data_IF_824364347498
#
_entry.id   IF_824364347498
#
_cell.length_a   1.000
_cell.length_b   1.000
_cell.length_c   1.000
_cell.angle_alpha   90.00
_cell.angle_beta   90.00
_cell.angle_gamma   90.00
#
_symmetry.space_group_name_H-M   'P 1'
#
loop_
_entity.id
_entity.type
_entity.pdbx_description
1 polymer ?
#
# COMPACT_ATOMS: atom_id res chain seq x y z
N UNK A 1 -26.64 66.14 10.92
CA UNK A 1 -25.49 66.56 10.42
C UNK A 1 -24.18 65.52 11.17
N UNK A 2 -24.08 64.28 11.21
CA UNK A 2 -23.06 63.12 12.13
C UNK A 2 -23.45 62.21 11.40
N UNK A 3 -22.72 61.49 10.68
CA UNK A 3 -21.58 60.79 10.66
C UNK A 3 -21.29 59.58 10.88
N UNK A 4 -20.98 58.46 10.59
CA UNK A 4 -20.47 57.45 10.57
C UNK A 4 -19.74 56.67 9.47
N UNK A 5 -18.45 56.39 9.36
CA UNK A 5 -17.50 55.99 8.68
C UNK A 5 -18.20 54.38 8.42
N UNK A 6 -17.94 53.98 6.96
CA UNK A 6 -18.13 52.18 6.66
C UNK A 6 -17.10 51.84 6.79
N UNK A 7 -16.79 50.98 7.80
CA UNK A 7 -15.37 50.42 7.87
C UNK A 7 -15.39 49.18 7.03
N UNK A 8 -14.56 48.56 6.76
CA UNK A 8 -14.22 47.72 5.56
C UNK A 8 -14.32 46.27 6.27
N UNK A 9 -15.51 45.72 5.86
CA UNK A 9 -15.16 44.41 6.84
C UNK A 9 -14.09 43.38 5.79
N UNK A 10 -13.08 43.23 6.71
CA UNK A 10 -12.24 42.32 6.14
C UNK A 10 -12.65 41.18 6.12
N UNK A 11 -12.09 40.22 5.13
CA UNK A 11 -12.66 39.44 4.57
C UNK A 11 -11.75 38.00 5.75
N UNK A 12 -12.50 38.09 6.44
CA UNK A 12 -12.12 36.62 7.32
C UNK A 12 -11.72 35.51 6.25
N UNK A 13 -10.33 35.51 5.76
CA UNK A 13 -10.05 33.79 5.21
C UNK A 13 -9.97 33.29 6.67
N UNK A 14 -11.22 32.59 6.97
CA UNK A 14 -11.47 31.58 7.39
C UNK A 14 -10.89 30.42 6.88
N UNK A 15 -9.70 29.85 7.23
CA UNK A 15 -9.18 28.64 7.13
C UNK A 15 -9.53 27.89 7.42
N UNK A 16 -10.88 27.42 6.77
CA UNK A 16 -11.40 25.96 7.30
C UNK A 16 -9.93 24.92 6.92
N UNK A 17 -9.96 23.62 8.40
CA UNK A 17 -9.04 22.87 7.90
C UNK A 17 -8.98 22.55 6.92
N UNK A 18 -8.61 22.52 5.75
CA UNK A 18 -8.30 22.22 4.62
C UNK A 18 -7.17 20.95 5.10
N UNK A 19 -7.37 19.66 4.60
CA UNK A 19 -6.63 19.21 5.06
C UNK A 19 -5.37 18.90 4.09
N UNK A 20 -4.19 19.89 4.17
CA UNK A 20 -3.28 20.13 3.15
C UNK A 20 -2.32 19.25 2.72
N UNK A 21 -2.08 19.01 1.15
CA UNK A 21 -1.66 17.45 0.82
C UNK A 21 -0.42 17.45 1.54
N UNK A 22 0.64 18.48 1.66
CA UNK A 22 1.71 18.55 2.81
C UNK A 22 1.39 17.61 4.16
N UNK A 23 -0.10 17.88 4.93
CA UNK A 23 -0.55 17.15 6.28
C UNK A 23 -0.81 15.79 5.85
N UNK A 24 -1.25 15.43 4.90
CA UNK A 24 -1.24 13.97 3.95
C UNK A 24 -0.51 13.11 3.78
N UNK A 25 0.75 13.81 3.00
CA UNK A 25 2.40 13.43 3.10
C UNK A 25 2.99 13.21 3.96
N UNK A 26 2.79 14.19 5.33
CA UNK A 26 3.16 13.38 6.49
C UNK A 26 2.87 12.40 7.28
N UNK A 27 1.74 12.35 7.05
CA UNK A 27 0.87 11.01 7.86
C UNK A 27 0.99 9.82 6.97
N UNK A 28 1.26 10.13 5.60
CA UNK A 28 1.38 9.13 4.87
C UNK A 28 3.10 8.22 5.33
N UNK A 29 3.76 9.42 5.35
CA UNK A 29 5.55 9.17 5.58
C UNK A 29 5.64 8.50 7.00
N UNK A 30 4.93 8.69 8.28
CA UNK A 30 4.72 7.97 9.15
C UNK A 30 4.46 6.94 8.78
N UNK A 31 2.91 6.81 8.32
CA UNK A 31 2.53 5.46 8.00
C UNK A 31 3.18 3.95 7.51
N UNK A 32 3.54 4.98 6.65
CA UNK A 32 5.01 4.18 5.60
C UNK A 32 5.88 3.48 6.61
N UNK A 33 6.78 5.02 6.80
CA UNK A 33 7.56 4.37 7.75
C UNK A 33 7.61 3.23 9.03
N UNK A 34 6.34 3.06 9.65
CA UNK A 34 6.17 2.53 10.99
C UNK A 34 5.77 0.81 10.26
N UNK A 35 5.56 0.89 8.40
CA UNK A 35 4.75 -0.47 8.28
C UNK A 35 5.78 -0.60 7.16
N UNK A 36 7.22 0.09 6.73
CA UNK A 36 8.09 -0.22 6.39
C UNK A 36 9.11 -1.28 7.65
N UNK A 37 9.14 -0.52 8.64
CA UNK A 37 10.70 -0.61 9.86
C UNK A 37 9.03 -2.68 10.39
N UNK A 38 8.17 -2.16 10.50
CA UNK A 38 7.03 -4.17 10.90
C UNK A 38 7.68 -4.91 10.71
N UNK A 39 7.45 -4.58 8.71
CA UNK A 39 7.41 -5.55 7.76
C UNK A 39 8.90 -6.09 7.19
N UNK A 40 9.89 -4.87 7.81
CA UNK A 40 11.12 -5.44 7.61
C UNK A 40 12.08 -6.39 8.78
N UNK A 41 11.31 -5.72 9.96
CA UNK A 41 11.64 -6.28 11.75
C UNK A 41 10.62 -7.94 11.04
N UNK A 42 9.94 -8.22 10.86
CA UNK A 42 8.82 -8.95 10.68
C UNK A 42 10.12 -10.26 9.56
N UNK A 43 10.61 -9.19 8.48
CA UNK A 43 11.43 -9.90 7.25
C UNK A 43 12.59 -10.52 8.11
N UNK A 44 13.62 -9.92 8.66
CA UNK A 44 14.38 -10.06 9.16
C UNK A 44 14.45 -11.59 9.84
N UNK A 45 12.82 -11.63 10.96
CA UNK A 45 13.13 -12.79 12.05
C UNK A 45 12.36 -13.77 11.34
N UNK A 46 11.90 -13.70 9.88
CA UNK A 46 11.10 -14.91 9.47
C UNK A 46 11.47 -15.20 8.27
N UNK A 47 12.25 -14.02 7.74
CA UNK A 47 12.37 -14.63 6.24
C UNK A 47 13.60 -14.57 6.04
N UNK A 48 14.66 -14.10 6.40
CA UNK A 48 16.21 -14.17 6.76
C UNK A 48 16.49 -15.57 6.71
N UNK A 49 16.36 -16.88 8.03
CA UNK A 49 16.61 -17.94 8.15
C UNK A 49 16.10 -19.26 6.77
N UNK A 50 14.99 -18.05 6.12
CA UNK A 50 14.89 -18.98 5.10
C UNK A 50 15.67 -18.39 3.54
N UNK A 51 16.25 -17.26 3.70
CA UNK A 51 17.25 -17.47 2.48
C UNK A 51 18.14 -17.41 3.15
N UNK A 52 18.87 -17.64 4.47
CA UNK A 52 20.20 -18.28 4.78
C UNK A 52 20.32 -19.88 4.15
N UNK A 53 19.22 -20.56 4.63
CA UNK A 53 19.17 -22.06 4.09
C UNK A 53 19.20 -22.07 2.70
N UNK A 54 18.05 -21.11 1.57
CA UNK A 54 18.34 -21.05 0.28
C UNK A 54 20.14 -20.48 -0.10
N UNK A 55 20.72 -19.85 0.04
CA UNK A 55 22.46 -19.41 -0.17
C UNK A 55 23.01 -20.62 0.14
N UNK A 56 22.72 -21.21 1.57
CA UNK A 56 23.81 -22.31 1.68
C UNK A 56 23.47 -23.75 0.38
N UNK A 57 22.37 -24.02 0.15
CA UNK A 57 21.85 -24.83 -1.07
C UNK A 57 22.61 -24.63 -1.64
N UNK A 58 22.87 -23.62 -2.53
CA UNK A 58 23.41 -22.77 -3.37
C UNK A 58 24.58 -22.74 -3.73
N UNK A 59 25.29 -22.67 -2.42
CA UNK A 59 26.22 -22.73 -2.34
C UNK A 59 27.19 -24.14 -2.38
N UNK A 60 26.33 -25.46 -1.70
CA UNK A 60 26.46 -26.51 -2.28
C UNK A 60 26.84 -27.36 -3.97
N UNK A 61 25.51 -26.42 -4.60
CA UNK A 61 25.17 -26.82 -5.88
C UNK A 61 26.65 -26.25 -6.83
N UNK A 62 27.12 -25.10 -6.77
CA UNK A 62 27.83 -24.32 -7.20
C UNK A 62 29.31 -24.75 -6.78
N UNK A 63 29.56 -25.53 -5.40
CA UNK A 63 30.80 -26.56 -5.42
C UNK A 63 30.55 -27.61 -6.27
N UNK A 64 29.42 -28.44 -6.46
CA UNK A 64 29.28 -29.50 -7.42
C UNK A 64 29.24 -29.32 -8.89
N UNK A 65 29.00 -28.33 -9.18
CA UNK A 65 29.23 -27.86 -10.55
C UNK A 65 30.55 -27.15 -10.83
N UNK A 66 31.46 -27.22 -10.42
CA UNK A 66 32.34 -26.07 -10.47
C UNK A 66 32.35 -25.03 -10.65
N UNK A 67 31.35 -24.30 -10.23
CA UNK A 67 31.09 -22.91 -10.81
C UNK A 67 31.86 -21.98 -9.78
N UNK A 68 32.04 -20.50 -10.03
CA UNK A 68 32.91 -19.76 -8.93
C UNK A 68 31.60 -19.40 -8.46
N UNK A 69 31.55 -19.62 -7.13
CA UNK A 69 30.73 -18.25 -5.90
C UNK A 69 31.21 -17.12 -6.28
N UNK A 70 30.00 -16.33 -6.68
CA UNK A 70 30.36 -14.91 -6.61
C UNK A 70 30.28 -14.63 -5.56
N UNK A 71 31.88 -13.70 -5.78
CA UNK A 71 32.12 -12.99 -4.10
C UNK A 71 30.94 -11.81 -3.70
N UNK A 72 30.96 -12.57 -2.49
CA UNK A 72 29.97 -11.55 -1.53
C UNK A 72 30.59 -10.01 -1.27
N UNK A 73 29.71 -9.21 -2.24
CA UNK A 73 29.75 -7.82 -2.21
C UNK A 73 29.83 -7.12 -0.91
N UNK A 74 28.63 -7.36 0.01
CA UNK A 74 28.24 -7.37 1.08
C UNK A 74 28.30 -8.33 2.55
N UNK A 75 28.63 -8.36 3.93
CA UNK A 75 28.82 -8.89 4.39
C UNK A 75 27.59 -9.28 4.99
N UNK A 76 27.13 -10.68 5.86
CA UNK A 76 25.62 -11.13 5.94
C UNK A 76 25.01 -9.59 7.09
N UNK A 77 25.91 -9.58 7.85
CA UNK A 77 25.39 -9.05 8.94
C UNK A 77 25.33 -7.08 8.37
N UNK A 78 25.91 -6.69 7.22
CA UNK A 78 25.43 -5.69 6.46
C UNK A 78 24.35 -5.93 5.54
N UNK A 79 24.12 -7.04 5.23
CA UNK A 79 22.86 -7.35 4.52
C UNK A 79 21.85 -7.46 5.48
N UNK A 80 21.65 -8.10 6.88
CA UNK A 80 20.29 -7.64 7.37
C UNK A 80 20.21 -6.20 8.02
N UNK A 81 21.50 -5.77 8.35
CA UNK A 81 20.95 -3.75 8.44
C UNK A 81 20.23 -3.59 7.35
N UNK A 82 20.78 -3.64 6.02
CA UNK A 82 20.34 -3.25 4.97
C UNK A 82 19.14 -3.37 4.50
N UNK A 83 18.24 -4.83 4.94
CA UNK A 83 16.89 -5.29 5.01
C UNK A 83 16.03 -3.97 5.52
N UNK A 84 16.54 -3.96 6.97
CA UNK A 84 15.37 -2.93 7.38
C UNK A 84 15.85 -1.68 7.30
N UNK A 85 16.72 -1.65 7.13
CA UNK A 85 16.83 0.38 6.84
C UNK A 85 16.17 0.89 5.43
N UNK A 86 16.12 -0.32 4.05
CA UNK A 86 15.60 0.02 3.06
C UNK A 86 14.31 -0.76 3.04
N UNK A 87 13.85 -1.48 4.06
CA UNK A 87 12.42 -1.84 4.18
C UNK A 87 11.91 -0.57 4.83
N UNK A 88 12.15 0.29 5.85
CA UNK A 88 12.29 1.45 6.28
C UNK A 88 11.94 2.51 4.83
N UNK A 89 13.01 2.50 4.21
CA UNK A 89 12.66 3.57 3.35
C UNK A 89 12.16 3.68 2.52
N UNK A 90 11.81 2.45 1.43
CA UNK A 90 10.64 2.14 0.42
C UNK A 90 9.71 2.20 1.35
N UNK A 91 8.79 1.60 2.35
CA UNK A 91 7.87 1.68 3.11
C UNK A 91 7.59 3.77 3.07
N UNK A 92 8.75 4.56 3.96
CA UNK A 92 8.51 5.75 3.63
C UNK A 92 7.75 6.00 2.51
N UNK A 93 8.39 6.11 1.19
CA UNK A 93 8.38 6.54 -0.14
C UNK A 93 6.66 6.45 0.01
N UNK A 94 7.22 4.66 -0.14
CA UNK A 94 5.63 4.22 -0.82
C UNK A 94 4.15 4.82 0.34
N UNK A 95 4.48 4.78 1.78
CA UNK A 95 3.91 5.87 2.37
C UNK A 95 3.43 7.10 1.91
N UNK A 96 4.05 7.95 1.71
CA UNK A 96 4.02 9.33 0.75
C UNK A 96 3.29 9.34 -0.49
N UNK A 97 3.42 8.29 -1.08
CA UNK A 97 2.72 8.11 -2.39
C UNK A 97 1.42 7.82 -2.03
N UNK A 98 1.05 6.98 -1.33
CA UNK A 98 -0.30 6.95 -0.59
C UNK A 98 -0.95 7.77 0.00
N UNK A 99 -0.49 8.71 0.53
CA UNK A 99 -1.05 9.81 0.72
C UNK A 99 -1.44 10.68 -0.27
N UNK A 100 -0.69 10.88 -1.32
CA UNK A 100 -0.78 12.07 -2.50
C UNK A 100 -2.03 11.53 -3.28
N UNK A 101 -2.20 9.44 -3.42
CA UNK A 101 -3.40 8.70 -4.06
C UNK A 101 -4.71 8.90 -3.35
N UNK A 102 -4.62 8.90 -1.97
CA UNK A 102 -5.66 9.50 -0.79
C UNK A 102 -6.57 10.51 -1.02
N UNK A 103 -5.49 11.70 -1.41
CA UNK A 103 -5.74 13.16 -1.85
C UNK A 103 -6.68 13.06 -3.03
N UNK A 104 -5.78 12.55 -4.12
CA UNK A 104 -6.48 12.72 -5.13
C UNK A 104 -7.65 11.78 -5.17
N UNK A 105 -8.00 10.59 -5.08
CA UNK A 105 -9.30 9.73 -4.85
C UNK A 105 -10.28 9.98 -4.15
N UNK A 106 -10.22 11.19 -3.08
CA UNK A 106 -11.37 10.58 -2.17
C UNK A 106 -11.20 12.84 -2.07
N UNK A 107 -10.69 13.66 -2.89
CA UNK A 107 -11.29 15.31 -3.16
C UNK A 107 -12.28 15.67 -3.18
N UNK A 108 -13.54 14.03 -3.64
CA UNK A 108 -14.99 14.72 -4.22
C UNK A 108 -15.86 13.79 -2.97
N UNK A 109 -15.20 13.47 -2.02
CA UNK A 109 -16.46 12.25 -1.33
C UNK A 109 -15.80 13.44 -0.06
N UNK A 110 -16.15 14.27 0.84
CA UNK A 110 -15.63 14.19 2.16
C UNK A 110 -16.62 13.22 3.00
N UNK A 111 -17.66 12.54 3.18
CA UNK A 111 -18.80 12.53 4.21
C UNK A 111 -18.37 11.12 4.38
N UNK A 112 -17.71 9.91 3.53
CA UNK A 112 -16.82 8.81 4.40
C UNK A 112 -15.88 9.06 5.33
N UNK A 113 -15.78 8.07 6.11
CA UNK A 113 -14.77 8.21 7.25
C UNK A 113 -13.62 7.88 6.66
N UNK A 114 -12.40 8.60 7.06
CA UNK A 114 -11.20 8.93 6.91
C UNK A 114 -10.08 7.56 7.05
N UNK A 115 -10.54 6.61 8.47
CA UNK A 115 -10.56 5.15 8.21
C UNK A 115 -10.51 3.84 7.36
N UNK A 116 -12.48 3.92 6.93
CA UNK A 116 -12.55 3.29 5.99
C UNK A 116 -12.19 3.43 4.35
N UNK A 117 -12.41 5.18 4.29
CA UNK A 117 -11.29 5.45 3.30
C UNK A 117 -9.58 4.52 2.78
N UNK A 118 -8.74 4.98 3.89
CA UNK A 118 -7.75 4.14 3.97
C UNK A 118 -7.78 3.08 3.95
N UNK A 119 -8.65 2.19 4.25
CA UNK A 119 -8.81 0.75 4.70
C UNK A 119 -8.73 0.27 3.18
N UNK A 120 -10.33 0.76 2.38
CA UNK A 120 -10.26 0.59 0.65
C UNK A 120 -9.07 0.63 0.05
N UNK A 121 -7.96 1.78 0.21
CA UNK A 121 -7.27 2.52 -0.23
C UNK A 121 -5.88 1.24 -0.30
N UNK A 122 -6.11 0.93 0.70
CA UNK A 122 -4.78 -0.34 1.67
C UNK A 122 -5.09 -1.43 0.43
N UNK A 123 -6.41 -1.86 0.76
CA UNK A 123 -6.94 -3.39 0.23
C UNK A 123 -6.97 -3.10 -0.74
N UNK A 124 -6.87 -2.16 -1.64
CA UNK A 124 -7.32 -2.11 -2.93
C UNK A 124 -5.90 -1.76 -3.72
N UNK A 125 -4.76 -1.15 -3.11
CA UNK A 125 -3.21 -1.60 -3.32
C UNK A 125 -2.66 -2.44 -3.22
N UNK A 126 -2.57 -3.07 -2.29
CA UNK A 126 -2.16 -3.91 -1.65
C UNK A 126 -2.93 -5.55 -2.86
N UNK A 127 -4.28 -5.51 -3.38
CA UNK A 127 -5.25 -6.22 -4.21
C UNK A 127 -4.02 -6.11 -5.77
N UNK A 128 -3.95 -4.94 -6.31
CA UNK A 128 -3.62 -4.42 -7.59
C UNK A 128 -2.01 -4.43 -7.73
N UNK A 129 -1.09 -4.07 -6.65
CA UNK A 129 -0.27 -3.89 -6.30
C UNK A 129 1.04 -5.62 -6.17
N UNK A 130 0.47 -6.16 -5.16
CA UNK A 130 0.88 -7.23 -4.72
C UNK A 130 0.27 -8.48 -5.17
N UNK A 131 -1.23 -9.03 -4.51
CA UNK A 131 -1.95 -9.87 -4.75
C UNK A 131 -2.41 -10.33 -6.10
N UNK A 132 -2.56 -9.63 -6.65
CA UNK A 132 -2.90 -10.23 -7.97
C UNK A 132 -1.15 -10.33 -8.55
N UNK A 133 -0.50 -10.09 -9.05
CA UNK A 133 0.71 -10.25 -9.48
C UNK A 133 1.53 -11.26 -8.75
N UNK A 134 0.89 -11.74 -7.81
CA UNK A 134 1.82 -12.68 -7.18
C UNK A 134 1.21 -14.37 -7.24
N UNK A 135 0.00 -13.96 -8.19
CA UNK A 135 -1.19 -15.21 -7.33
C UNK A 135 -0.31 -15.30 -9.38
N UNK A 136 -0.02 -14.90 -10.24
CA UNK A 136 0.63 -15.20 -11.35
C UNK A 136 2.28 -15.55 -11.58
N UNK A 137 2.65 -14.35 -10.45
CA UNK A 137 4.40 -14.90 -11.07
C UNK A 137 4.60 -15.04 -9.26
N UNK A 138 4.60 -15.77 -8.45
CA UNK A 138 4.59 -15.94 -6.83
C UNK A 138 6.25 -15.92 -6.73
N UNK A 139 6.90 -15.24 -5.57
CA UNK A 139 8.01 -14.80 -5.12
C UNK A 139 8.49 -15.91 -5.50
N UNK A 140 10.18 -16.08 -5.91
CA UNK A 140 11.11 -16.95 -5.46
C UNK A 140 12.39 -16.45 -4.47
N UNK A 141 12.93 -17.69 -3.95
CA UNK A 141 13.69 -16.83 -2.90
C UNK A 141 15.39 -16.73 -3.49
N UNK A 142 15.97 -15.56 -3.02
CA UNK A 142 17.11 -15.07 -3.92
C UNK A 142 17.81 -16.30 -4.50
N UNK A 143 18.22 -16.47 -5.66
CA UNK A 143 19.25 -17.23 -6.14
C UNK A 143 18.25 -17.99 -7.28
N UNK A 144 17.27 -18.01 -7.01
CA UNK A 144 15.97 -19.16 -7.57
C UNK A 144 15.93 -18.67 -9.24
N UNK A 145 16.20 -19.33 -10.37
CA UNK A 145 16.20 -18.88 -11.58
C UNK A 145 17.54 -18.59 -12.45
N UNK A 146 17.09 -18.54 -13.89
CA UNK A 146 18.26 -18.13 -14.52
C UNK A 146 18.58 -16.81 -14.27
N UNK A 147 19.42 -16.15 -14.74
CA UNK A 147 20.11 -14.83 -14.71
C UNK A 147 20.00 -14.52 -15.76
N UNK A 148 19.76 -15.43 -16.96
CA UNK A 148 19.62 -15.14 -18.74
C UNK A 148 18.18 -14.36 -18.82
N UNK A 149 17.59 -14.97 -18.19
CA UNK A 149 15.74 -14.85 -18.14
C UNK A 149 15.17 -13.45 -17.16
N UNK A 150 16.26 -12.18 -16.95
CA UNK A 150 15.77 -11.47 -15.52
C UNK A 150 14.73 -10.48 -16.67
N UNK A 151 15.52 -10.16 -17.60
CA UNK A 151 14.87 -8.89 -18.30
C UNK A 151 13.46 -9.51 -18.91
N UNK A 152 13.07 -10.47 -19.19
CA UNK A 152 11.97 -11.62 -19.65
C UNK A 152 10.78 -11.37 -18.78
N UNK A 153 11.61 -11.99 -17.50
CA UNK A 153 10.56 -11.89 -16.05
C UNK A 153 10.16 -10.93 -15.82
N UNK A 154 11.15 -9.67 -15.62
CA UNK A 154 10.63 -8.59 -15.41
C UNK A 154 9.12 -7.67 -16.23
N UNK A 155 9.20 -8.17 -17.56
CA UNK A 155 8.35 -7.62 -18.35
C UNK A 155 7.38 -8.37 -18.31
N UNK A 156 7.26 -9.57 -17.93
CA UNK A 156 5.91 -10.49 -17.67
C UNK A 156 5.61 -9.89 -15.97
N UNK A 157 6.98 -9.37 -14.88
CA UNK A 157 5.80 -8.83 -14.03
C UNK A 157 4.96 -8.22 -14.27
N UNK A 158 6.11 -6.85 -15.13
CA UNK A 158 5.89 -5.13 -15.52
C UNK A 158 4.18 -5.81 -16.20
N UNK A 159 3.97 -6.63 -16.64
CA UNK A 159 2.47 -6.51 -17.57
C UNK A 159 1.51 -7.24 -16.57
N UNK A 160 1.58 -8.37 -15.69
CA UNK A 160 1.01 -8.71 -14.10
C UNK A 160 0.20 -7.17 -13.81
N UNK A 161 1.67 -6.46 -13.44
CA UNK A 161 1.57 -5.33 -12.28
C UNK A 161 0.53 -4.45 -13.06
N UNK A 162 0.57 -4.35 -14.83
CA UNK A 162 -0.41 -3.44 -15.73
C UNK A 162 -1.99 -3.97 -15.30
N UNK A 163 -2.23 -5.38 -15.95
CA UNK A 163 -3.38 -6.30 -15.96
C UNK A 163 -4.03 -5.64 -14.23
N UNK A 164 -3.35 -6.03 -13.58
CA UNK A 164 -3.58 -5.88 -12.02
C UNK A 164 -4.34 -4.08 -11.55
N UNK A 165 -3.77 -3.23 -11.86
CA UNK A 165 -3.86 -2.16 -11.60
C UNK A 165 -4.81 -1.77 -12.43
N UNK A 166 -5.07 -2.12 -13.99
CA UNK A 166 -6.62 -1.86 -14.74
C UNK A 166 -7.74 -2.13 -13.69
N UNK A 167 -7.76 -3.96 -13.63
CA UNK A 167 -8.47 -4.42 -13.07
C UNK A 167 -9.13 -3.77 -11.59
N UNK A 168 -8.19 -3.21 -10.69
CA UNK A 168 -8.63 -2.25 -9.67
C UNK A 168 -9.42 -0.77 -9.80
N UNK A 169 -8.64 -0.16 -10.60
CA UNK A 169 -9.22 0.69 -10.99
C UNK A 169 -10.84 1.04 -11.76
N UNK A 170 -10.89 -0.60 -12.86
CA UNK A 170 -12.06 -0.70 -13.10
C UNK A 170 -13.27 -1.26 -12.23
N UNK A 171 -12.57 -1.96 -11.61
CA UNK A 171 -13.56 -2.35 -10.65
C UNK A 171 -14.54 -1.39 -9.47
N UNK A 172 -13.41 -0.60 -9.00
CA UNK A 172 -13.73 0.93 -8.60
C UNK A 172 -14.78 1.48 -9.09
N UNK A 173 -14.42 1.74 -10.53
CA UNK A 173 -15.39 2.71 -11.19
C UNK A 173 -16.69 2.13 -11.84
N UNK A 174 -16.69 1.46 -11.93
CA UNK A 174 -18.08 -0.03 -11.83
C UNK A 174 -18.72 0.08 -10.75
N UNK A 175 -17.90 0.30 -9.79
CA UNK A 175 -18.51 0.10 -8.01
C UNK A 175 -19.34 0.77 -8.06
N UNK A 176 -18.42 2.27 -8.24
CA UNK A 176 -18.76 3.92 -8.05
C UNK A 176 -19.87 4.30 -8.85
N UNK A 177 -20.25 4.12 -10.19
CA UNK A 177 -21.42 4.00 -11.15
C UNK A 177 -22.27 3.87 -10.81
N UNK A 178 -22.30 1.86 -10.55
CA UNK A 178 -23.70 1.35 -10.07
C UNK A 178 -24.43 2.02 -9.00
N UNK A 179 -23.29 2.33 -7.41
CA UNK A 179 -23.97 3.20 -6.80
C UNK A 179 -25.11 4.61 -7.24
N UNK A 180 -24.02 4.69 -8.08
CA UNK A 180 -24.92 6.66 -8.39
C UNK A 180 -26.27 6.11 -8.88
N UNK A 181 -26.45 4.65 -9.83
CA UNK A 181 -27.41 4.66 -10.27
C UNK A 181 -28.30 3.31 -9.20
N UNK A 182 -28.02 3.82 -8.16
CA UNK A 182 -28.49 2.98 -6.82
C UNK A 182 -28.84 1.86 -7.11
N UNK A 183 -27.82 1.13 -7.51
CA UNK A 183 -27.28 -0.39 -7.61
C UNK A 183 -27.61 -1.40 -6.11
N UNK A 184 -28.23 -2.20 -5.53
CA UNK A 184 -28.39 -2.79 -4.61
C UNK A 184 -26.57 -3.65 -4.53
N UNK A 185 -26.47 -3.63 -3.13
CA UNK A 185 -24.88 -3.96 -2.53
C UNK A 185 -24.84 -5.36 -3.78
N UNK A 186 -25.53 -6.41 -3.53
CA UNK A 186 -24.97 -7.65 -4.17
C UNK A 186 -24.39 -7.83 -5.61
N UNK A 187 -25.67 -6.27 -6.52
CA UNK A 187 -25.01 -6.43 -7.97
C UNK A 187 -24.19 -5.70 -8.32
N UNK A 188 -23.19 -4.69 -6.80
CA UNK A 188 -22.01 -4.29 -6.85
C UNK A 188 -20.74 -5.00 -6.19
N UNK A 189 -20.99 -5.88 -5.92
CA UNK A 189 -20.62 -6.67 -5.41
C UNK A 189 -19.95 -7.93 -6.43
N UNK A 190 -21.07 -8.40 -7.03
CA UNK A 190 -20.92 -9.68 -8.00
C UNK A 190 -20.45 -9.09 -9.41
N UNK A 191 -20.21 -7.39 -9.65
CA UNK A 191 -19.41 -6.81 -10.75
C UNK A 191 -17.80 -6.50 -10.37
N UNK A 192 -17.78 -6.52 -9.44
CA UNK A 192 -16.44 -6.44 -8.71
C UNK A 192 -15.63 -7.58 -8.80
N UNK A 193 -16.45 -8.74 -7.94
CA UNK A 193 -16.19 -10.31 -8.56
C UNK A 193 -15.81 -10.63 -9.23
N UNK A 194 -16.58 -10.32 -10.50
CA UNK A 194 -16.86 -10.66 -12.19
C UNK A 194 -15.30 -10.01 -12.95
N UNK A 195 -15.21 -9.01 -12.58
CA UNK A 195 -13.52 -8.29 -12.89
C UNK A 195 -12.32 -8.70 -12.31
N UNK A 196 -12.03 -9.28 -10.82
CA UNK A 196 -10.83 -9.92 -10.18
C UNK A 196 -11.00 -10.98 -11.18
N UNK A 197 -12.40 -11.61 -11.12
CA UNK A 197 -11.89 -12.95 -11.75
C UNK A 197 -11.69 -13.06 -13.36
N UNK A 198 -12.41 -12.26 -13.64
CA UNK A 198 -11.44 -12.21 -15.63
C UNK A 198 -10.38 -11.37 -15.25
N UNK A 199 -10.00 -10.88 -14.46
CA UNK A 199 -8.19 -10.28 -14.30
C UNK A 199 -7.25 -11.31 -14.22
N UNK A 200 -7.88 -12.20 -12.83
CA UNK A 200 -7.17 -13.62 -12.93
C UNK A 200 -7.29 -14.04 -14.38
N UNK A 201 -8.58 -14.45 -15.12
CA UNK A 201 -8.32 -15.64 -16.14
C UNK A 201 -6.84 -14.77 -17.01
N UNK A 202 -6.82 -13.30 -17.19
CA UNK A 202 -6.17 -12.66 -18.23
C UNK A 202 -4.55 -12.92 -17.59
N UNK A 203 -4.52 -12.60 -16.40
CA UNK A 203 -2.72 -12.56 -15.88
C UNK A 203 -2.43 -14.32 -16.33
N UNK A 204 -3.46 -15.34 -15.80
CA UNK A 204 -3.10 -16.89 -16.07
C UNK A 204 -3.06 -16.93 -17.98
N UNK A 205 -3.40 -16.08 -19.08
CA UNK A 205 -3.43 -15.76 -20.30
C UNK A 205 -2.02 -15.25 -20.26
N UNK A 206 -1.17 -14.66 -19.88
CA UNK A 206 0.22 -14.33 -19.61
C UNK A 206 1.44 -15.73 -19.82
N UNK A 207 2.00 -15.64 -20.32
CA UNK A 207 3.13 -16.79 -20.26
C UNK A 207 3.71 -17.51 -19.25
N UNK A 208 3.85 -18.57 -19.01
CA UNK A 208 4.59 -19.06 -17.66
C UNK A 208 5.86 -18.51 -17.20
N UNK A 209 6.39 -18.69 -16.19
CA UNK A 209 8.03 -18.36 -15.92
C UNK A 209 8.32 -19.56 -16.85
N UNK A 210 9.67 -18.97 -17.35
CA UNK A 210 10.51 -19.89 -18.24
C UNK A 210 11.15 -20.81 -17.25
N UNK A 211 11.61 -20.31 -15.92
CA UNK A 211 12.82 -20.89 -14.93
C UNK A 211 12.23 -22.28 -14.35
N UNK A 212 12.90 -23.13 -14.00
CA UNK A 212 12.66 -24.64 -13.38
C UNK A 212 12.60 -23.79 -11.82
N UNK A 213 12.09 -24.53 -11.27
CA UNK A 213 12.13 -24.10 -9.68
C UNK A 213 13.23 -25.45 -8.98
N UNK A 214 14.61 -25.18 -9.21
CA UNK A 214 15.16 -26.03 -8.62
C UNK A 214 15.56 -26.35 -6.86
N UNK A 215 14.84 -25.31 -6.04
CA UNK A 215 14.64 -25.55 -4.43
C UNK A 215 14.08 -26.91 -4.24
N UNK A 216 14.51 -27.11 -3.02
CA UNK A 216 13.33 -28.02 -1.88
C UNK A 216 11.76 -27.19 -1.79
N UNK A 217 11.04 -28.13 -2.24
CA UNK A 217 9.36 -27.69 -2.09
C UNK A 217 8.84 -27.26 -0.93
N UNK A 218 9.43 -27.44 -0.07
CA UNK A 218 9.39 -26.84 1.91
C UNK A 218 9.54 -25.82 2.01
N UNK A 219 11.18 -25.38 1.38
CA UNK A 219 11.66 -23.85 1.64
C UNK A 219 11.02 -22.97 0.46
N UNK A 220 10.66 -23.37 -0.55
CA UNK A 220 9.94 -22.57 -1.62
C UNK A 220 9.06 -22.44 -0.75
N UNK A 221 7.75 -22.89 -0.44
CA UNK A 221 6.52 -22.73 0.43
C UNK A 221 6.36 -22.09 1.39
N UNK A 222 7.52 -22.36 2.50
CA UNK A 222 8.09 -21.51 3.12
C UNK A 222 8.11 -19.65 3.06
N UNK A 223 8.89 -19.75 2.26
CA UNK A 223 9.49 -18.56 1.77
C UNK A 223 8.29 -17.45 0.98
N UNK A 224 7.61 -18.02 -0.02
CA UNK A 224 6.25 -17.61 -0.42
C UNK A 224 5.51 -17.15 0.88
N UNK A 225 5.07 -18.16 1.38
CA UNK A 225 4.48 -18.05 2.73
C UNK A 225 4.68 -16.78 3.77
N UNK A 226 5.98 -16.58 4.28
CA UNK A 226 6.17 -14.88 4.17
C UNK A 226 6.61 -14.28 3.68
N UNK A 227 6.63 -14.19 2.35
CA UNK A 227 6.39 -12.99 1.04
C UNK A 227 5.10 -12.27 1.69
N UNK A 228 3.74 -13.55 1.69
CA UNK A 228 2.54 -12.95 1.89
C UNK A 228 2.47 -12.40 2.97
N UNK A 229 2.71 -12.95 4.02
CA UNK A 229 2.45 -12.43 5.58
C UNK A 229 3.38 -10.85 5.29
N UNK A 230 4.84 -10.72 4.77
CA UNK A 230 5.38 -9.75 4.98
C UNK A 230 4.57 -8.63 3.88
N UNK A 231 3.98 -9.16 2.86
CA UNK A 231 3.24 -7.79 2.55
C UNK A 231 1.85 -7.64 3.14
N UNK A 232 0.92 -8.59 3.45
CA UNK A 232 -0.09 -8.19 4.64
C UNK A 232 0.25 -7.18 6.07
N UNK A 233 1.24 -7.46 5.93
CA UNK A 233 1.73 -6.86 7.22
C UNK A 233 2.02 -5.35 7.13
N UNK A 234 3.06 -5.47 5.35
CA UNK A 234 3.25 -3.81 5.28
C UNK A 234 1.86 -2.70 4.84
N UNK A 235 1.42 -3.29 4.26
CA UNK A 235 -0.26 -2.85 3.74
C UNK A 235 -1.57 -2.66 4.38
N UNK A 236 -1.64 -3.70 5.41
CA UNK A 236 -1.94 -3.55 6.71
C UNK A 236 -1.57 -2.19 7.50
N UNK A 237 -0.37 -2.44 8.00
CA UNK A 237 0.29 -1.31 8.95
C UNK A 237 -0.01 0.00 8.18
N UNK A 238 0.67 0.02 6.63
CA UNK A 238 0.08 1.16 6.27
C UNK A 238 -1.54 1.93 5.99
N UNK A 239 -2.05 0.92 6.09
CA UNK A 239 -3.62 1.63 5.80
C UNK A 239 -4.66 1.70 7.44
N UNK A 240 -3.87 0.70 8.51
CA UNK A 240 -4.41 1.38 9.83
C UNK A 240 -3.90 2.44 10.35
N UNK A 241 -2.18 2.60 9.91
CA UNK A 241 -1.58 4.02 10.61
C UNK A 241 -2.21 5.23 10.18
N UNK A 242 -2.26 5.07 8.56
CA UNK A 242 -2.41 6.37 7.99
C UNK A 242 -4.15 6.47 8.35
N UNK A 243 -4.60 5.86 8.66
CA UNK A 243 -6.27 5.80 8.94
C UNK A 243 -6.58 6.35 10.37
N UNK A 244 -6.23 5.67 11.53
CA UNK A 244 -5.73 6.26 12.82
C UNK A 244 -5.45 8.15 12.96
N UNK A 245 -4.40 7.67 12.15
CA UNK A 245 -3.67 9.16 12.08
C UNK A 245 -4.54 10.11 11.55
N UNK A 246 -5.57 9.93 10.42
CA UNK A 246 -6.96 10.60 10.03
C UNK A 246 -8.05 10.89 10.77
N UNK A 247 -8.37 9.50 11.26
CA UNK A 247 -9.51 9.94 12.22
C UNK A 247 -9.02 10.76 13.71
N UNK A 248 -7.92 10.81 14.14
CA UNK A 248 -7.12 11.64 15.29
C UNK A 248 -7.11 13.22 14.95
N UNK A 249 -6.82 13.47 13.63
CA UNK A 249 -6.98 14.78 13.00
C UNK A 249 -8.15 15.82 12.57
N UNK A 250 -8.95 14.29 12.49
CA UNK A 250 -11.13 14.78 12.38
C UNK A 250 -11.46 15.19 13.49
N UNK A 251 -11.62 14.73 14.65
CA UNK A 251 -11.73 14.79 15.80
C UNK A 251 -11.23 16.07 15.99
N UNK A 252 -9.86 16.44 16.40
CA UNK A 252 -9.19 17.68 16.97
C UNK A 252 -9.63 19.08 15.65
N UNK A 253 -10.36 18.69 15.10
CA UNK A 253 -10.74 19.55 14.13
C UNK A 253 -11.69 20.18 14.39
N UNK A 254 -12.68 18.97 14.48
CA UNK A 254 -13.91 19.02 15.12
C UNK A 254 -13.86 19.90 16.77
N UNK A 255 -13.22 19.29 17.74
CA UNK A 255 -13.35 19.96 18.75
C UNK A 255 -13.23 21.83 18.92
N UNK A 256 -12.65 21.89 18.18
CA UNK A 256 -11.84 23.49 18.31
C UNK A 256 -13.10 24.30 17.17
N UNK A 257 -14.14 24.05 16.81
CA UNK A 257 -15.07 24.98 16.20
C UNK A 257 -16.06 25.88 17.03
N UNK A 258 -16.13 27.10 16.69
CA UNK A 258 -16.67 27.93 17.97
C UNK A 258 -17.81 27.69 18.66
N UNK A 259 -17.46 27.33 19.66
CA UNK A 259 -18.67 27.22 21.05
C UNK A 259 -19.84 28.66 20.45
N UNK A 260 -20.62 28.33 20.03
CA UNK A 260 -21.93 29.56 19.69
C UNK A 260 -22.55 29.70 20.84
N UNK A 261 -22.12 30.79 21.89
CA UNK A 261 -22.78 30.92 23.27
C UNK A 261 -23.74 31.49 23.04
N UNK A 262 -24.95 31.23 22.74
CA UNK A 262 -25.86 32.29 22.89
C UNK A 262 -26.38 32.77 23.31
N UNK A 263 -26.48 34.60 23.42
CA UNK A 263 -26.79 35.33 24.73
C UNK A 263 -27.72 35.05 25.20
N UNK A 264 -27.87 34.54 26.29
CA UNK A 264 -29.13 35.01 27.38
C UNK A 264 -30.07 35.74 27.39
N UNK A 265 -31.21 35.82 26.94
CA UNK A 265 -32.05 36.49 26.90
C UNK A 265 -31.59 37.08 28.44
N UNK A 266 -31.80 38.40 28.93
CA UNK A 266 -31.89 38.59 30.25
C UNK A 266 -33.49 38.80 30.20
N UNK A 267 -34.29 38.24 31.23
CA UNK A 267 -35.56 39.13 31.13
C UNK A 267 -35.57 40.27 32.40
N UNK A 268 -35.62 41.24 32.09
CA UNK A 268 -35.76 42.31 32.66
C UNK A 268 -37.06 42.74 33.33
N UNK A 269 -37.64 42.82 34.56
CA UNK A 269 -38.58 43.01 35.49
C UNK A 269 -40.16 43.14 34.23
#
# INVERSE_FOLDING_TARGET
MAGTCSVLRATDEGGHPMTSVLSLLGRGAVAGAAAGLLSGGFSYLLVEPVIDRAVDLQAVHQAAEHTTASAEIFSRSTQHIGLIVSATAVGLALGALFGVVYAFVHRRDPGTAAWTRSQHLAAAAFTGIWLLPFLRYPANPPGVGDPGTIDQRTDFWLAALGISLIAVVLAWNIHRRLAVRSAGAPARQLAVAGILIAAVAALFALPANPDAVTVPAKLLWEFRLWSVATSVLLWGTLGLVFGLLGQRAGHLGGAAGPAVTAPAAGALV
#
